data_IF_751828809678
#
_entry.id   IF_751828809678
#
_cell.length_a   1.000
_cell.length_b   1.000
_cell.length_c   1.000
_cell.angle_alpha   90.00
_cell.angle_beta   90.00
_cell.angle_gamma   90.00
#
_symmetry.space_group_name_H-M   'P 1'
#
loop_
_entity.id
_entity.type
_entity.pdbx_description
1 polymer ?
#
# COMPACT_ATOMS: atom_id res chain seq x y z
N UNK A 1 16.53 -9.54 -3.07
CA UNK A 1 14.53 -9.46 -3.16
C UNK A 1 14.06 -8.98 -1.74
N UNK A 2 13.45 -8.40 -1.29
CA UNK A 2 13.08 -7.78 0.13
C UNK A 2 11.27 -7.86 0.20
N UNK A 3 10.84 -8.66 0.81
CA UNK A 3 9.16 -8.03 0.91
C UNK A 3 8.86 -7.17 2.05
N UNK A 4 8.30 -6.34 2.35
CA UNK A 4 7.76 -5.68 3.37
C UNK A 4 6.06 -5.76 3.92
N UNK A 5 6.18 -6.25 4.91
CA UNK A 5 4.66 -6.72 5.31
C UNK A 5 4.11 -5.33 5.84
N UNK A 6 2.72 -4.75 5.95
CA UNK A 6 2.12 -3.30 6.12
C UNK A 6 1.19 -3.98 6.86
N UNK A 7 0.63 -3.34 8.26
CA UNK A 7 -0.35 -3.55 8.71
C UNK A 7 -0.66 -1.97 9.18
N UNK A 8 -2.06 -2.11 9.12
CA UNK A 8 -2.92 -0.88 9.10
C UNK A 8 -3.99 -0.70 9.89
N UNK A 9 -4.04 -0.02 11.48
CA UNK A 9 -5.40 -0.03 11.35
C UNK A 9 -6.05 0.98 11.54
N UNK A 10 -7.45 0.34 11.36
CA UNK A 10 -8.41 1.22 10.12
C UNK A 10 -9.19 1.56 11.13
N UNK A 11 -9.88 2.49 10.88
CA UNK A 11 -11.31 3.16 12.16
C UNK A 11 -12.61 1.94 11.67
N UNK A 12 -13.15 1.72 12.54
CA UNK A 12 -14.26 1.04 13.02
C UNK A 12 -15.10 1.36 12.04
N UNK A 13 -15.75 0.47 10.64
CA UNK A 13 -16.93 0.94 9.95
C UNK A 13 -16.32 1.24 8.44
N UNK A 14 -15.08 1.58 7.95
CA UNK A 14 -14.47 2.12 7.66
C UNK A 14 -13.36 1.42 6.64
N UNK A 15 -13.53 0.18 6.71
CA UNK A 15 -12.95 -0.99 5.90
C UNK A 15 -12.88 -1.10 4.77
N UNK A 16 -14.70 -0.87 4.35
CA UNK A 16 -14.71 -0.86 2.76
C UNK A 16 -14.47 0.61 2.33
N UNK A 17 -14.44 1.56 2.62
CA UNK A 17 -14.31 2.96 2.09
C UNK A 17 -12.70 2.81 1.62
N UNK A 18 -11.92 2.06 2.67
CA UNK A 18 -10.54 2.01 2.94
C UNK A 18 -9.83 0.96 2.15
N UNK A 19 -10.30 -0.63 1.62
CA UNK A 19 -10.05 -0.43 0.54
C UNK A 19 -10.45 -0.44 -0.98
N UNK A 20 -12.06 0.31 -1.10
CA UNK A 20 -12.06 0.83 -2.49
C UNK A 20 -10.87 1.68 -2.54
N UNK A 21 -10.72 2.67 -1.89
CA UNK A 21 -9.80 3.81 -1.44
C UNK A 21 -8.68 3.15 -2.31
N UNK A 22 -8.13 2.01 -1.35
CA UNK A 22 -6.95 1.53 -1.80
C UNK A 22 -7.02 0.76 -3.43
N UNK A 23 -7.73 0.37 -3.82
CA UNK A 23 -8.02 0.17 -4.78
C UNK A 23 -8.13 0.71 -6.17
N UNK A 24 -8.65 1.57 -5.82
CA UNK A 24 -9.60 2.76 -6.90
C UNK A 24 -9.18 4.16 -6.91
N UNK A 25 -8.17 4.28 -5.87
CA UNK A 25 -7.52 5.39 -5.68
C UNK A 25 -6.19 5.51 -5.07
N UNK A 26 -5.54 5.22 -6.04
CA UNK A 26 -4.03 5.81 -6.14
C UNK A 26 -2.78 4.95 -5.71
N UNK A 27 -3.10 4.18 -4.82
CA UNK A 27 -2.05 3.11 -3.76
C UNK A 27 -1.81 2.02 -4.35
N UNK A 28 -2.30 1.12 -4.88
CA UNK A 28 -2.24 -0.20 -5.66
C UNK A 28 -1.68 0.22 -6.76
N UNK A 29 -2.21 1.02 -7.87
CA UNK A 29 -1.95 1.56 -8.95
C UNK A 29 -0.49 2.11 -9.51
N UNK A 30 -0.69 3.15 -8.15
CA UNK A 30 1.26 4.00 -8.32
C UNK A 30 1.90 3.10 -7.82
N UNK A 31 1.62 2.25 -6.66
CA UNK A 31 2.84 1.00 -6.46
C UNK A 31 3.24 0.32 -7.45
N UNK A 32 2.38 -0.15 -8.73
CA UNK A 32 2.27 -0.97 -9.67
C UNK A 32 3.28 0.32 -10.64
N UNK A 33 2.61 1.05 -11.27
CA UNK A 33 3.47 1.95 -11.60
C UNK A 33 5.00 2.56 -11.53
N UNK A 34 5.58 2.44 -10.03
CA UNK A 34 6.54 3.09 -9.64
C UNK A 34 7.82 1.55 -9.56
N UNK A 35 7.03 0.11 -9.86
CA UNK A 35 7.88 -0.89 -9.54
C UNK A 35 7.72 -1.91 -8.47
N UNK A 36 6.44 -1.24 -7.29
CA UNK A 36 6.76 -1.74 -5.95
C UNK A 36 5.57 -3.34 -6.20
N UNK A 37 5.64 -4.01 -6.87
CA UNK A 37 4.35 -5.01 -7.09
C UNK A 37 3.70 -5.08 -5.50
N UNK A 38 2.42 -5.09 -5.58
CA UNK A 38 1.92 -5.45 -4.71
C UNK A 38 1.32 -7.19 -4.19
N UNK A 39 2.14 -7.76 -3.79
CA UNK A 39 1.94 -9.13 -3.72
C UNK A 39 0.07 -10.24 -3.02
N UNK A 40 0.10 -9.40 -1.77
CA UNK A 40 -1.21 -9.89 -1.74
C UNK A 40 -1.79 -8.73 -0.48
N UNK A 41 -3.13 -9.03 -0.06
CA UNK A 41 -3.47 -8.15 0.66
C UNK A 41 -4.56 -8.84 1.56
N UNK A 42 -4.97 -8.66 3.13
CA UNK A 42 -5.80 -9.28 3.66
C UNK A 42 -6.66 -8.34 4.66
N UNK A 43 -7.64 -8.92 5.19
CA UNK A 43 -8.43 -8.06 6.22
C UNK A 43 -8.53 -9.26 7.25
N UNK A 44 -8.00 -8.60 8.59
CA UNK A 44 -8.83 -9.31 9.73
C UNK A 44 -9.83 -9.79 9.86
N UNK A 45 -10.60 -10.31 10.58
CA UNK A 45 -11.67 -11.34 10.92
C UNK A 45 -12.58 -9.90 11.71
N UNK A 46 -12.05 -9.38 12.83
CA UNK A 46 -12.77 -8.63 13.18
C UNK A 46 -12.75 -6.97 12.07
N UNK A 47 -12.39 -6.87 11.26
CA UNK A 47 -12.69 -5.94 9.98
C UNK A 47 -12.11 -4.37 10.66
N UNK A 48 -11.06 -4.59 11.64
CA UNK A 48 -10.11 -3.90 11.67
C UNK A 48 -8.22 -3.26 11.54
N UNK A 49 -8.46 -4.28 11.07
CA UNK A 49 -6.59 -4.63 10.40
C UNK A 49 -6.78 -4.77 8.53
N UNK A 50 -6.16 -3.65 7.99
CA UNK A 50 -5.85 -4.37 6.81
C UNK A 50 -4.01 -4.55 6.33
N UNK A 51 -4.19 -5.97 6.00
CA UNK A 51 -2.26 -6.62 6.09
C UNK A 51 -2.53 -6.55 4.18
N UNK A 52 -1.39 -6.21 4.13
CA UNK A 52 -0.62 -6.37 2.91
C UNK A 52 0.77 -6.50 2.44
N UNK A 53 1.48 -7.12 1.46
CA UNK A 53 2.46 -7.41 1.38
C UNK A 53 3.00 -6.38 -0.18
N UNK A 54 4.09 -5.84 0.28
CA UNK A 54 4.91 -4.95 -1.22
C UNK A 54 6.40 -5.70 -1.31
N UNK A 55 6.90 -5.96 -2.54
CA UNK A 55 8.63 -6.26 -3.07
C UNK A 55 9.05 -5.09 -3.30
N UNK A 56 10.11 -5.47 -3.12
CA UNK A 56 11.29 -4.77 -3.80
C UNK A 56 12.40 -5.23 -4.01
N UNK A 57 13.14 -4.96 -4.82
CA UNK A 57 14.56 -5.72 -5.61
C UNK A 57 15.59 -5.61 -4.16
N UNK A 58 15.96 -4.43 -3.49
CA UNK A 58 16.72 -4.92 -2.34
C UNK A 58 16.14 -3.37 -1.09
N UNK A 59 17.20 -3.65 -0.41
CA UNK A 59 16.38 -3.15 0.60
C UNK A 59 16.92 -1.62 0.56
N UNK A 60 18.03 -1.11 0.16
CA UNK A 60 18.29 0.55 -0.67
C UNK A 60 17.58 0.92 -1.21
N UNK A 61 16.79 0.17 -2.12
CA UNK A 61 15.91 1.56 -2.93
C UNK A 61 14.27 2.10 -2.37
N UNK A 62 14.19 0.86 -1.31
CA UNK A 62 13.03 1.54 -0.19
C UNK A 62 12.40 2.52 0.10
N UNK A 63 13.74 2.93 0.30
CA UNK A 63 13.47 4.91 0.75
C UNK A 63 13.09 5.75 -0.32
N UNK A 64 13.80 6.06 -1.38
CA UNK A 64 13.99 6.10 -2.28
C UNK A 64 12.51 6.04 -3.14
N UNK A 65 11.89 5.27 -3.55
CA UNK A 65 10.60 4.35 -4.32
C UNK A 65 9.46 5.51 -3.13
N UNK A 66 9.86 5.17 -2.00
CA UNK A 66 8.76 5.69 -0.53
C UNK A 66 8.84 7.53 -1.05
N UNK A 67 9.58 7.82 -1.31
CA UNK A 67 10.08 9.39 -1.56
C UNK A 67 8.96 9.82 -2.44
N UNK A 68 9.39 8.91 -3.80
CA UNK A 68 8.81 8.88 -5.31
C UNK A 68 7.30 8.70 -5.03
N UNK A 69 6.67 7.65 -4.35
CA UNK A 69 5.13 7.76 -4.35
C UNK A 69 4.36 8.47 -3.04
N UNK A 70 5.19 9.32 -2.06
CA UNK A 70 4.86 10.35 -1.56
C UNK A 70 4.69 11.98 -2.57
N UNK A 71 5.72 11.67 -3.43
CA UNK A 71 5.69 13.26 -4.23
C UNK A 71 4.47 13.32 -5.07
N UNK A 72 4.31 11.98 -6.21
CA UNK A 72 3.91 11.58 -6.90
C UNK A 72 2.09 11.55 -6.45
N UNK A 73 1.92 10.84 -5.08
CA UNK A 73 0.66 11.23 -4.77
C UNK A 73 0.13 12.23 -4.60
N UNK A 74 0.72 13.70 -4.15
CA UNK A 74 0.89 14.75 -3.81
C UNK A 74 -0.04 15.55 -4.69
N UNK A 75 0.78 15.31 -6.24
CA UNK A 75 0.21 15.84 -7.19
C UNK A 75 -1.24 15.24 -8.16
N UNK A 76 -1.71 14.46 -7.48
CA UNK A 76 -2.50 13.47 -7.34
C UNK A 76 -4.02 14.35 -6.85
N UNK A 77 -3.99 15.18 -5.80
CA UNK A 77 -4.95 15.80 -5.19
C UNK A 77 -4.68 16.98 -5.45
#
# INVERSE_FOLDING_TARGET
MVYQLRTYTINRGMMDSWINLFNEHKRAPLHDRLGIPVQSTWVNADRTEFIWIRQFNDASEIQAKEAEFFARRRELN
#
